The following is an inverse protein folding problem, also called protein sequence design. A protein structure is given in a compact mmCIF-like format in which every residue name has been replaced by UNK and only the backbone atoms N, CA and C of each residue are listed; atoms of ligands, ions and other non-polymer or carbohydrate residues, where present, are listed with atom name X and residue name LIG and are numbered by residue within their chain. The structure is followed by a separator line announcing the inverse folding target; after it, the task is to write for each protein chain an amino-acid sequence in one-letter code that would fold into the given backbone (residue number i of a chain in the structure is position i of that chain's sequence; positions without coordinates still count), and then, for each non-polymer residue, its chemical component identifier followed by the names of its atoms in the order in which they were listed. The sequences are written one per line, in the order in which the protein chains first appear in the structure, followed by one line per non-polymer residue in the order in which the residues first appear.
data_IF_215825352304
#
_entry.id   IF_215825352304
#
_cell.length_a   1.000
_cell.length_b   1.000
_cell.length_c   1.000
_cell.angle_alpha   90.00
_cell.angle_beta   90.00
_cell.angle_gamma   90.00
#
_symmetry.space_group_name_H-M   'P 1'
#
loop_
_entity.id
_entity.type
_entity.pdbx_description
1 polymer ?
#
# COMPACT_ATOMS: atom_id res chain seq x y z
N UNK A 1 -22.61 28.27 -9.86
CA UNK A 1 -21.18 28.26 -9.40
C UNK A 1 -21.52 26.95 -7.94
N UNK A 2 -20.80 25.62 -8.46
CA UNK A 2 -20.84 24.56 -7.39
C UNK A 2 -19.95 25.02 -6.08
N UNK A 3 -20.56 25.35 -4.78
CA UNK A 3 -19.66 25.72 -3.52
C UNK A 3 -19.43 24.39 -3.01
N UNK A 4 -20.07 23.39 -3.34
CA UNK A 4 -20.03 22.18 -2.32
C UNK A 4 -18.58 21.02 -3.15
N UNK A 5 -18.44 20.51 -2.11
CA UNK A 5 -17.26 19.36 -1.91
C UNK A 5 -17.67 18.01 -1.41
N UNK A 6 -17.79 17.07 -2.04
CA UNK A 6 -17.81 15.67 -1.24
C UNK A 6 -16.62 14.97 -0.78
N UNK A 7 -17.15 13.86 0.06
CA UNK A 7 -16.15 13.15 0.18
C UNK A 7 -16.60 11.61 0.52
N UNK A 8 -16.18 10.78 0.19
CA UNK A 8 -16.54 8.89 0.65
C UNK A 8 -15.20 8.09 0.40
N UNK A 9 -15.47 7.74 1.44
CA UNK A 9 -14.57 6.34 1.88
C UNK A 9 -14.94 4.76 1.74
N UNK A 10 -14.40 4.50 0.16
CA UNK A 10 -14.88 3.19 -0.32
C UNK A 10 -15.08 2.21 0.56
N UNK A 11 -14.10 1.42 1.33
CA UNK A 11 -14.27 0.63 2.26
C UNK A 11 -15.74 0.37 3.43
N UNK A 12 -16.14 1.50 3.11
CA UNK A 12 -17.42 1.10 3.68
C UNK A 12 -19.10 1.10 2.99
N UNK A 13 -18.45 0.78 1.68
CA UNK A 13 -19.75 0.39 0.61
C UNK A 13 -19.06 -0.54 -0.48
N UNK A 14 -20.72 -1.33 -0.67
CA UNK A 14 -20.19 -2.38 -1.99
C UNK A 14 -20.49 -1.20 -3.43
N UNK A 15 -19.82 -2.09 -4.41
CA UNK A 15 -19.28 -1.48 -5.85
C UNK A 15 -20.80 -0.70 -5.77
N UNK A 16 -21.97 -1.16 -5.64
CA UNK A 16 -23.21 -0.50 -6.49
C UNK A 16 -23.95 0.47 -5.35
N UNK A 17 -23.49 0.06 -4.10
CA UNK A 17 -24.28 1.10 -3.29
C UNK A 17 -23.16 2.77 -3.46
N UNK A 18 -22.21 2.23 -3.91
CA UNK A 18 -21.13 3.48 -3.74
C UNK A 18 -21.91 4.07 -5.04
N UNK A 19 -22.03 3.33 -6.20
CA UNK A 19 -22.47 3.98 -7.35
C UNK A 19 -23.66 4.80 -7.27
N UNK A 20 -24.75 4.14 -6.50
CA UNK A 20 -25.99 5.04 -5.85
C UNK A 20 -26.00 6.03 -5.31
N UNK A 21 -25.07 6.13 -4.82
CA UNK A 21 -24.92 7.08 -3.70
C UNK A 21 -24.17 8.26 -4.32
N UNK A 22 -23.28 8.09 -5.06
CA UNK A 22 -22.86 9.07 -6.67
C UNK A 22 -23.69 9.60 -7.12
N UNK A 23 -24.53 8.89 -7.57
CA UNK A 23 -25.52 9.18 -8.46
C UNK A 23 -27.15 10.11 -7.85
N UNK A 24 -27.05 9.88 -6.48
CA UNK A 24 -27.76 10.42 -5.53
C UNK A 24 -27.71 12.27 -5.01
N UNK A 25 -26.33 12.21 -4.86
CA UNK A 25 -25.87 13.35 -5.07
C UNK A 25 -25.11 13.95 -6.23
N UNK A 26 -25.67 13.46 -7.68
CA UNK A 26 -25.08 14.26 -8.55
C UNK A 26 -23.96 13.83 -8.85
N UNK A 27 -23.09 13.53 -8.28
CA UNK A 27 -21.61 13.49 -8.64
C UNK A 27 -20.54 13.40 -10.18
N UNK A 28 -20.48 14.37 -10.60
CA UNK A 28 -20.15 14.09 -11.87
C UNK A 28 -18.55 13.64 -11.89
N UNK A 29 -17.38 13.93 -11.19
CA UNK A 29 -16.46 13.18 -10.80
C UNK A 29 -16.05 12.93 -9.59
N UNK A 30 -15.24 11.65 -10.17
CA UNK A 30 -14.01 11.03 -8.66
C UNK A 30 -13.04 11.23 -8.69
N UNK A 31 -12.25 12.11 -7.78
CA UNK A 31 -11.38 12.43 -7.40
C UNK A 31 -10.60 11.11 -6.28
N UNK A 32 -9.83 10.42 -7.33
CA UNK A 32 -9.13 9.39 -6.02
C UNK A 32 -7.89 9.73 -5.75
N UNK A 33 -8.12 10.80 -4.46
CA UNK A 33 -6.99 10.85 -3.75
C UNK A 33 -5.22 9.88 -3.06
N UNK A 34 -5.90 8.74 -3.64
CA UNK A 34 -4.87 7.37 -2.83
C UNK A 34 -3.28 7.58 -3.47
N UNK A 35 -2.44 7.19 -2.76
CA UNK A 35 -0.97 7.21 -3.12
C UNK A 35 -1.03 5.52 -4.47
N UNK A 36 -1.65 4.93 -3.81
CA UNK A 36 -1.58 3.42 -4.79
C UNK A 36 -3.44 3.32 -5.43
N UNK A 37 -3.98 3.50 -6.10
CA UNK A 37 -5.21 3.36 -6.22
C UNK A 37 -5.11 1.66 -6.36
N UNK A 38 -5.01 0.80 -5.74
CA UNK A 38 -5.16 -1.02 -5.36
C UNK A 38 -5.50 -1.18 -4.23
N UNK A 39 -6.36 -2.15 -4.18
CA UNK A 39 -6.80 -2.74 -2.97
C UNK A 39 -7.06 -4.31 -2.76
N UNK A 40 -6.31 -4.82 -2.46
CA UNK A 40 -6.27 -6.63 -2.44
C UNK A 40 -7.45 -7.03 -1.98
N UNK A 41 -7.98 -6.53 -1.23
CA UNK A 41 -9.10 -6.39 -0.25
C UNK A 41 -10.85 -6.14 -0.60
N UNK A 42 -10.77 -5.27 -1.84
CA UNK A 42 -11.98 -4.82 -2.66
C UNK A 42 -11.10 -4.48 -4.55
N UNK A 43 -11.01 -5.44 -4.75
CA UNK A 43 -10.95 -5.90 -6.03
C UNK A 43 -11.65 -4.84 -7.10
N UNK A 44 -12.57 -4.73 -6.93
CA UNK A 44 -14.01 -3.50 -7.52
C UNK A 44 -13.47 -2.20 -7.53
N UNK A 45 -12.45 -1.73 -6.69
CA UNK A 45 -11.90 -0.17 -6.28
C UNK A 45 -10.73 -0.33 -7.04
N UNK A 46 -10.23 -1.18 -7.37
CA UNK A 46 -8.82 -1.13 -8.49
C UNK A 46 -9.40 -0.24 -9.62
N UNK A 47 -7.90 0.75 -9.41
CA UNK A 47 -8.35 2.19 -10.54
C UNK A 47 -8.72 1.34 -11.98
N UNK A 48 -8.43 0.21 -12.51
CA UNK A 48 -9.00 0.08 -14.07
C UNK A 48 -10.61 -0.60 -13.73
N UNK A 49 -11.25 -1.25 -12.74
CA UNK A 49 -12.28 -1.91 -12.47
C UNK A 49 -13.20 -0.39 -12.25
N UNK A 50 -12.60 0.57 -11.14
CA UNK A 50 -13.47 1.72 -10.49
C UNK A 50 -13.38 2.22 -12.07
N UNK A 51 -12.45 2.87 -13.15
CA UNK A 51 -12.78 3.71 -13.91
C UNK A 51 -13.92 3.01 -14.67
N UNK A 52 -13.97 1.88 -15.58
CA UNK A 52 -14.80 1.13 -16.31
C UNK A 52 -16.22 1.47 -15.49
N UNK A 53 -16.12 1.14 -14.33
CA UNK A 53 -17.69 0.88 -13.42
C UNK A 53 -18.05 2.52 -13.37
N UNK A 54 -17.54 3.49 -13.10
CA UNK A 54 -17.97 4.90 -13.22
C UNK A 54 -18.05 5.64 -14.56
N UNK A 55 -17.61 4.92 -15.82
CA UNK A 55 -17.29 5.15 -17.18
C UNK A 55 -18.64 4.96 -17.58
N UNK A 56 -19.52 3.51 -17.04
CA UNK A 56 -20.47 2.76 -17.58
C UNK A 56 -21.88 3.95 -17.04
N UNK A 57 -21.72 4.83 -15.47
CA UNK A 57 -22.84 5.28 -15.35
C UNK A 57 -22.27 6.99 -15.61
N UNK A 58 -21.81 7.21 -16.45
CA UNK A 58 -21.30 8.92 -16.88
C UNK A 58 -20.77 9.60 -15.98
N UNK A 59 -19.89 9.24 -15.03
CA UNK A 59 -19.32 9.42 -13.94
C UNK A 59 -17.46 9.78 -14.38
N UNK A 60 -17.12 10.99 -14.40
CA UNK A 60 -15.40 11.23 -14.40
C UNK A 60 -14.93 10.13 -13.14
N UNK A 61 -13.82 9.88 -14.15
CA UNK A 61 -12.76 9.67 -12.90
C UNK A 61 -11.41 10.14 -12.82
N UNK A 62 -10.51 10.73 -11.99
CA UNK A 62 -9.09 11.48 -11.97
C UNK A 62 -8.53 11.02 -10.94
N UNK A 63 -7.37 10.47 -11.25
CA UNK A 63 -6.17 10.04 -9.89
C UNK A 63 -5.49 11.28 -9.56
N UNK A 64 -5.72 12.15 -8.44
CA UNK A 64 -4.49 13.02 -8.35
C UNK A 64 -3.51 12.53 -6.65
N UNK A 65 -2.90 11.37 -7.03
CA UNK A 65 -2.41 10.91 -6.00
C UNK A 65 -0.67 11.73 -5.81
N UNK A 66 -0.11 12.66 -7.25
CA UNK A 66 0.82 13.54 -7.51
C UNK A 66 0.47 14.55 -6.27
N UNK A 67 -0.86 15.30 -6.49
CA UNK A 67 -1.53 16.58 -5.63
C UNK A 67 -1.63 16.31 -4.05
N UNK A 68 -2.54 15.26 -3.95
CA UNK A 68 -3.28 15.04 -2.73
C UNK A 68 -2.68 13.47 -1.95
N UNK A 69 -1.63 13.07 -2.75
CA UNK A 69 -1.85 11.93 -2.00
C UNK A 69 -1.04 11.26 -0.22
N UNK A 70 -1.24 11.14 0.27
CA UNK A 70 -0.42 10.93 1.70
C UNK A 70 0.61 10.10 1.58
N UNK A 71 1.08 9.77 0.60
CA UNK A 71 2.94 8.92 0.55
C UNK A 71 3.71 9.27 -0.47
N UNK A 72 4.41 10.56 0.26
CA UNK A 72 5.34 11.56 -1.26
C UNK A 72 6.88 10.71 -1.04
N UNK A 73 7.47 11.07 -2.10
CA UNK A 73 8.62 10.63 -2.14
C UNK A 73 9.86 11.40 -1.74
N UNK A 74 9.58 12.81 -1.94
CA UNK A 74 10.23 13.71 -1.08
C UNK A 74 10.04 14.31 0.54
N UNK A 75 11.06 14.13 0.88
CA UNK A 75 11.36 13.75 2.59
C UNK A 75 11.66 15.02 3.28
N UNK A 76 11.54 15.69 2.23
CA UNK A 76 11.14 17.75 2.85
C UNK A 76 9.86 17.75 3.41
N UNK A 77 8.70 17.13 3.20
CA UNK A 77 7.40 16.88 3.65
C UNK A 77 7.17 16.39 5.10
N UNK A 78 8.14 15.47 5.03
CA UNK A 78 8.17 14.74 6.14
C UNK A 78 8.61 15.61 7.55
N UNK A 79 7.98 15.33 8.47
CA UNK A 79 8.12 15.96 9.92
C UNK A 79 9.49 15.22 10.87
N UNK A 80 10.11 15.95 11.91
CA UNK A 80 11.23 15.23 12.62
C UNK A 80 11.04 14.11 13.02
N UNK A 81 9.59 13.77 13.09
CA UNK A 81 9.40 12.36 13.81
C UNK A 81 9.06 11.16 12.43
N UNK A 82 9.20 11.88 11.61
CA UNK A 82 9.12 10.69 10.39
C UNK A 82 7.81 10.77 9.63
N UNK A 83 6.48 11.01 9.59
CA UNK A 83 5.32 11.15 9.30
C UNK A 83 5.20 12.27 8.32
N UNK A 84 4.53 11.84 7.29
CA UNK A 84 3.97 12.99 6.75
C UNK A 84 3.50 14.45 6.98
N UNK A 85 4.07 15.33 7.25
CA UNK A 85 3.80 16.37 7.40
C UNK A 85 2.47 17.32 6.72
N UNK A 86 0.87 17.28 7.04
CA UNK A 86 0.19 17.78 6.12
C UNK A 86 -0.09 19.20 5.87
N UNK A 87 0.55 19.94 6.67
CA UNK A 87 0.74 21.09 6.87
C UNK A 87 1.76 22.03 5.89
N UNK A 88 3.05 21.49 5.89
CA UNK A 88 3.97 21.52 4.75
C UNK A 88 3.76 20.90 3.72
N UNK A 89 3.20 19.97 3.58
CA UNK A 89 2.70 18.97 1.95
C UNK A 89 1.70 20.14 1.29
N UNK A 90 0.43 20.50 2.08
CA UNK A 90 -0.37 21.25 1.52
C UNK A 90 0.25 22.78 0.86
N UNK A 91 0.87 23.21 1.18
CA UNK A 91 1.61 24.40 0.79
C UNK A 91 2.60 24.31 -0.34
N UNK A 92 2.88 22.90 -0.66
CA UNK A 92 3.80 22.27 -1.98
C UNK A 92 3.00 22.99 -3.69
N UNK A 93 3.51 22.99 -4.35
CA UNK A 93 3.16 23.30 -5.37
C UNK A 93 2.33 22.36 -6.08
N UNK A 94 2.49 21.37 -5.86
CA UNK A 94 1.77 20.25 -6.39
C UNK A 94 -0.23 19.93 -5.89
N UNK A 95 0.21 20.12 -4.66
CA UNK A 95 -1.11 20.33 -3.62
C UNK A 95 -1.80 21.56 -4.31
N UNK A 96 -1.05 22.54 -4.39
CA UNK A 96 -1.62 24.08 -4.64
C UNK A 96 -2.27 23.69 -6.38
N UNK A 97 -1.59 23.36 -7.08
CA UNK A 97 -2.12 22.77 -8.70
C UNK A 97 -3.25 22.42 -8.42
N UNK A 98 -3.71 20.72 -7.36
CA UNK A 98 -4.16 20.04 -7.44
C UNK A 98 -5.63 21.07 -7.16
N UNK A 99 -5.40 21.85 -5.75
CA UNK A 99 -6.54 22.45 -5.62
C UNK A 99 -7.34 23.65 -6.57
N UNK A 100 -6.25 24.61 -7.65
CA UNK A 100 -6.38 25.28 -8.56
C UNK A 100 -7.59 24.53 -9.71
N UNK A 101 -7.24 23.43 -9.84
CA UNK A 101 -8.07 22.46 -10.71
C UNK A 101 -9.25 21.80 -10.33
N UNK A 102 -9.33 21.57 -9.27
CA UNK A 102 -10.92 21.39 -8.53
C UNK A 102 -11.71 22.68 -8.39
N UNK A 103 -11.16 23.61 -8.26
CA UNK A 103 -11.98 24.55 -8.29
C UNK A 103 -12.19 25.34 -9.40
N UNK A 104 -11.19 25.10 -10.42
CA UNK A 104 -11.90 25.59 -12.11
C UNK A 104 -12.94 24.37 -12.54
N UNK A 105 -12.74 23.29 -12.23
CA UNK A 105 -14.04 22.68 -12.36
C UNK A 105 -15.33 22.51 -11.89
N UNK A 106 -15.18 23.01 -10.25
CA UNK A 106 -16.29 23.66 -9.65
C UNK A 106 -17.07 24.98 -10.30
N UNK A 107 -16.05 25.43 -10.70
CA UNK A 107 -16.39 26.97 -11.58
C UNK A 107 -17.19 26.56 -13.17
N UNK A 108 -17.31 25.43 -13.39
CA UNK A 108 -18.04 24.56 -14.84
C UNK A 108 -18.72 23.82 -14.52
N UNK A 109 -19.29 23.72 -12.95
CA UNK A 109 -20.12 23.12 -12.44
C UNK A 109 -20.44 21.55 -12.13
N UNK A 110 -18.79 21.39 -13.18
CA UNK A 110 -18.52 19.31 -12.16
C UNK A 110 -18.51 19.64 -10.57
N UNK A 111 -19.60 18.93 -10.20
CA UNK A 111 -19.72 18.32 -9.30
C UNK A 111 -18.82 16.91 -8.63
N UNK A 112 -17.96 17.18 -7.41
CA UNK A 112 -17.04 16.66 -7.37
C UNK A 112 -16.53 15.76 -6.10
N UNK A 113 -16.36 14.42 -6.36
CA UNK A 113 -16.13 13.76 -4.79
C UNK A 113 -14.93 13.33 -4.80
N UNK A 114 -13.89 13.52 -3.40
CA UNK A 114 -12.73 13.42 -3.12
C UNK A 114 -13.18 11.81 -2.52
N UNK A 115 -12.10 10.73 -3.15
CA UNK A 115 -12.42 9.50 -2.76
C UNK A 115 -10.98 8.78 -2.20
N UNK A 116 -10.92 8.28 -1.04
CA UNK A 116 -10.16 7.34 0.00
C UNK A 116 -11.03 6.01 0.40
N UNK A 117 -10.04 5.16 0.91
CA UNK A 117 -10.09 4.27 1.73
C UNK A 117 -11.19 4.27 2.65
N UNK A 118 -10.59 4.58 3.85
CA UNK A 118 -10.60 4.59 5.15
C UNK A 118 -12.12 5.09 5.26
N UNK A 119 -12.99 4.66 5.99
CA UNK A 119 -14.83 4.27 6.19
C UNK A 119 -14.96 6.12 6.81
N UNK A 120 -14.19 5.97 7.64
CA UNK A 120 -13.87 7.59 8.80
C UNK A 120 -13.20 8.25 8.31
N UNK A 121 -14.01 9.45 7.85
CA UNK A 121 -12.98 10.67 7.67
C UNK A 121 -12.07 11.01 8.16
N UNK A 122 -12.52 10.87 9.90
CA UNK A 122 -11.67 11.56 11.09
C UNK A 122 -10.24 10.61 11.15
N UNK A 123 -10.31 9.16 10.70
CA UNK A 123 -8.37 8.55 10.56
C UNK A 123 -8.34 8.52 8.68
N UNK A 124 -8.31 9.98 8.20
CA UNK A 124 -8.31 9.49 6.75
C UNK A 124 -7.44 11.04 5.99
N UNK A 125 -6.47 11.01 5.45
CA UNK A 125 -5.67 12.13 4.66
C UNK A 125 -6.80 13.04 4.19
N UNK A 126 -7.98 12.66 3.13
CA UNK A 126 -8.54 13.59 2.87
C UNK A 126 -9.58 14.19 3.94
N UNK A 127 -9.90 13.83 5.12
CA UNK A 127 -11.00 14.81 5.52
C UNK A 127 -9.74 15.94 6.39
N UNK A 128 -8.50 15.37 7.10
CA UNK A 128 -7.49 15.90 8.07
C UNK A 128 -6.74 17.00 7.11
N UNK A 129 -6.49 16.57 5.64
CA UNK A 129 -5.45 17.12 4.97
C UNK A 129 -6.54 18.26 4.16
N UNK A 130 -6.95 17.56 3.10
CA UNK A 130 -7.24 17.87 1.75
C UNK A 130 -8.87 18.83 1.92
N UNK A 131 -9.71 18.21 3.04
CA UNK A 131 -11.25 18.57 3.29
C UNK A 131 -11.14 19.94 4.16
N UNK A 132 -10.29 19.77 5.26
CA UNK A 132 -9.50 21.37 6.04
C UNK A 132 -9.11 22.57 4.93
N UNK A 133 -8.56 22.49 4.31
CA UNK A 133 -8.04 23.30 3.05
C UNK A 133 -9.67 23.91 2.26
N UNK A 134 -10.18 23.01 2.01
CA UNK A 134 -11.72 23.51 1.13
C UNK A 134 -12.17 24.54 1.99
N UNK A 135 -13.03 23.74 3.18
CA UNK A 135 -13.68 23.95 4.31
C UNK A 135 -12.78 25.86 4.60
N UNK A 136 -11.50 25.71 5.10
CA UNK A 136 -10.89 26.91 5.40
C UNK A 136 -10.97 28.08 4.05
N UNK A 137 -11.33 27.84 2.74
CA UNK A 137 -11.43 28.63 1.62
C UNK A 137 -12.70 29.07 1.49
N UNK A 138 -13.59 28.31 2.48
CA UNK A 138 -15.07 28.64 2.42
C UNK A 138 -15.94 27.96 2.24
N UNK A 139 -15.39 26.60 1.27
CA UNK A 139 -16.32 25.63 0.75
C UNK A 139 -17.16 24.79 1.34
N UNK A 140 -18.29 24.99 1.12
CA UNK A 140 -19.31 23.57 1.92
C UNK A 140 -19.15 22.21 1.78
N UNK A 141 -18.00 21.37 2.88
CA UNK A 141 -17.69 20.21 2.80
C UNK A 141 -18.64 18.71 3.35
N UNK A 142 -19.24 18.17 2.36
CA UNK A 142 -19.70 16.98 2.91
C UNK A 142 -19.35 15.78 2.68
N UNK A 143 -19.53 14.67 4.29
CA UNK A 143 -18.53 13.66 3.72
C UNK A 143 -19.89 12.67 4.11
N UNK A 144 -19.82 12.15 2.82
CA UNK A 144 -20.66 11.18 2.89
C UNK A 144 -20.32 9.43 2.95
N UNK A 145 -20.69 8.86 4.31
CA UNK A 145 -20.91 7.82 4.67
C UNK A 145 -21.84 6.80 4.54
N UNK A 146 -21.79 5.62 5.36
CA UNK A 146 -22.60 4.30 4.75
C UNK A 146 -23.88 4.86 5.11
N UNK A 147 -24.78 3.73 5.17
CA UNK A 147 -26.19 3.84 5.78
C UNK A 147 -26.99 5.22 5.18
N UNK A 148 -26.46 6.21 3.94
CA UNK A 148 -27.09 7.89 3.55
C UNK A 148 -26.51 8.94 4.83
N UNK A 149 -25.55 8.67 5.80
CA UNK A 149 -25.38 9.09 6.97
C UNK A 149 -24.39 10.65 6.15
N UNK A 150 -24.51 11.79 6.56
CA UNK A 150 -23.43 12.91 6.18
C UNK A 150 -22.97 13.41 7.39
N UNK A 151 -22.08 13.82 7.39
CA UNK A 151 -21.95 14.82 8.44
C UNK A 151 -20.24 15.88 7.53
N UNK A 152 -20.85 16.93 8.44
CA UNK A 152 -19.99 17.90 7.83
C UNK A 152 -18.03 17.96 8.33
N UNK A 153 -17.00 19.44 7.51
CA UNK A 153 -15.60 19.60 8.22
C UNK A 153 -15.83 19.83 9.71
N UNK A 154 -17.31 20.45 10.09
CA UNK A 154 -17.19 20.99 11.83
C UNK A 154 -17.52 20.17 12.17
N UNK A 155 -18.22 18.84 11.80
CA UNK A 155 -18.66 17.93 12.77
C UNK A 155 -17.37 17.28 13.32
N UNK A 156 -16.17 16.84 12.10
CA UNK A 156 -14.93 16.66 12.09
C UNK A 156 -14.26 17.19 13.11
N UNK A 157 -14.08 18.52 13.11
CA UNK A 157 -13.83 19.68 14.10
C UNK A 157 -14.24 19.30 15.11
N UNK A 158 -15.19 19.45 15.67
CA UNK A 158 -16.33 18.82 16.63
C UNK A 158 -15.69 17.43 17.44
N UNK A 159 -15.49 16.55 16.59
CA UNK A 159 -14.67 15.24 17.22
C UNK A 159 -13.79 15.21 17.02
N UNK A 160 -13.10 15.82 16.88
CA UNK A 160 -11.47 16.16 16.89
C UNK A 160 -10.85 16.89 18.02
N UNK A 161 -11.88 17.43 18.75
CA UNK A 161 -12.12 18.09 19.81
C UNK A 161 -11.96 17.19 20.95
N UNK A 162 -12.86 16.53 21.03
CA UNK A 162 -13.85 16.01 21.32
C UNK A 162 -12.93 14.80 22.33
N UNK A 163 -11.99 14.52 21.11
CA UNK A 163 -10.77 13.32 21.35
C UNK A 163 -9.68 13.79 22.16
N UNK A 164 -8.97 14.78 21.56
CA UNK A 164 -7.84 14.84 22.00
C UNK A 164 -7.72 16.46 22.99
N UNK A 165 -8.77 17.22 23.31
CA UNK A 165 -9.56 17.73 24.54
C UNK A 165 -10.41 17.45 25.30
N UNK A 166 -10.40 16.53 25.55
CA UNK A 166 -11.96 16.13 26.34
C UNK A 166 -12.44 17.00 27.43
N UNK A 167 -10.99 17.98 28.04
CA UNK A 167 -11.64 18.23 29.33
C UNK A 167 -11.58 20.35 29.25
N UNK A 168 -11.84 20.41 27.65
CA UNK A 168 -12.13 21.75 27.23
C UNK A 168 -12.99 22.61 27.96
N UNK A 169 -13.49 23.22 28.73
CA UNK A 169 -13.62 23.73 29.32
C UNK A 169 -14.04 23.44 30.81
N UNK A 170 -13.20 22.67 31.60
CA UNK A 170 -12.78 22.31 33.15
C UNK A 170 -11.98 22.48 33.76
N UNK A 171 -11.79 23.64 34.38
CA UNK A 171 -10.76 23.64 34.90
C UNK A 171 -10.00 23.37 36.06
N UNK A 172 -9.25 22.87 35.15
CA UNK A 172 -8.17 21.74 36.10
C UNK A 172 -7.10 22.46 36.27
N UNK A 173 -6.61 22.49 37.59
CA UNK A 173 -5.70 23.39 38.21
C UNK A 173 -3.99 23.35 37.54
N UNK A 174 -3.93 22.39 36.70
CA UNK A 174 -2.84 21.99 36.26
C UNK A 174 -2.55 22.81 34.87
N UNK A 175 -3.63 23.03 33.75
CA UNK A 175 -3.91 23.85 32.82
C UNK A 175 -3.75 25.76 32.91
N UNK A 176 -3.29 25.80 33.77
CA UNK A 176 -2.95 27.39 34.07
C UNK A 176 -2.38 28.06 33.35
N UNK A 177 -2.46 27.95 31.90
CA UNK A 177 -1.18 28.45 30.56
C UNK A 177 -1.83 28.34 29.39
N UNK A 178 -2.66 29.65 29.11
CA UNK A 178 -2.87 29.99 27.85
C UNK A 178 -4.57 29.46 27.58
N UNK A 179 -5.75 30.27 27.57
CA UNK A 179 -7.23 30.53 27.40
C UNK A 179 -6.79 30.58 25.87
N UNK A 180 -6.56 29.10 25.31
CA UNK A 180 -6.54 28.99 23.97
C UNK A 180 -7.72 29.67 23.18
N UNK A 181 -7.80 30.23 22.00
CA UNK A 181 -8.89 30.24 21.28
C UNK A 181 -9.27 28.95 20.36
N UNK A 182 -10.97 28.92 20.28
CA UNK A 182 -11.26 27.93 19.43
C UNK A 182 -10.53 27.68 18.32
N UNK A 183 -10.04 28.40 17.50
CA UNK A 183 -9.24 28.07 16.60
C UNK A 183 -7.82 27.43 16.78
N UNK A 184 -7.04 27.33 18.02
CA UNK A 184 -6.11 27.44 18.23
C UNK A 184 -6.14 25.88 18.57
N UNK A 185 -7.07 24.91 19.65
CA UNK A 185 -7.35 24.14 19.97
C UNK A 185 -7.86 22.98 18.36
N UNK A 186 -8.18 23.88 17.87
CA UNK A 186 -9.05 23.11 16.11
C UNK A 186 -7.25 22.44 15.48
N UNK A 187 -6.27 23.99 15.19
CA UNK A 187 -5.24 23.77 14.78
C UNK A 187 -4.11 22.59 15.55
N UNK A 188 -4.75 22.83 16.81
CA UNK A 188 -3.58 21.49 17.55
C UNK A 188 -4.44 20.29 17.57
N UNK A 189 -5.99 20.12 17.43
CA UNK A 189 -6.39 18.82 17.02
C UNK A 189 -5.66 18.32 15.58
N UNK A 190 -5.89 19.18 14.53
CA UNK A 190 -5.58 18.74 13.35
C UNK A 190 -3.86 18.12 13.12
N UNK A 191 -2.70 18.32 13.80
CA UNK A 191 -1.79 18.52 13.80
C UNK A 191 -1.32 16.89 15.14
N UNK A 192 -2.62 16.89 16.21
CA UNK A 192 -1.90 15.84 17.25
C UNK A 192 -3.12 14.31 16.09
N UNK A 193 -3.82 14.91 15.49
CA UNK A 193 -4.72 13.88 14.28
C UNK A 193 -3.64 13.01 12.85
N UNK A 194 -2.94 14.07 12.73
CA UNK A 194 -1.99 14.20 11.46
C UNK A 194 -0.93 12.93 11.89
N UNK A 195 0.02 13.46 13.37
CA UNK A 195 0.88 12.25 13.79
C UNK A 195 0.18 11.14 13.77
N UNK A 196 -0.63 10.88 14.14
CA UNK A 196 -1.49 9.35 14.29
C UNK A 196 -1.79 9.11 13.14
N UNK A 197 -2.22 9.91 11.27
CA UNK A 197 -2.61 8.76 10.64
C UNK A 197 -1.63 9.08 9.36
N UNK A 198 -0.50 10.22 9.69
CA UNK A 198 0.27 10.32 8.53
C UNK A 198 1.01 9.53 8.49
N UNK A 199 1.59 9.05 6.73
CA UNK A 199 2.23 7.92 6.48
C UNK A 199 3.70 7.90 7.05
N UNK A 200 4.11 7.29 7.56
CA UNK A 200 5.94 7.36 7.80
C UNK A 200 6.76 6.99 7.12
N UNK A 201 7.79 7.58 6.86
CA UNK A 201 9.30 6.82 6.28
C UNK A 201 9.38 5.40 6.49
N UNK A 202 9.35 5.46 8.17
CA UNK A 202 9.99 4.30 8.39
C UNK A 202 8.89 3.22 8.08
N UNK A 203 7.91 3.29 7.64
CA UNK A 203 6.96 2.11 7.26
C UNK A 203 7.47 1.66 5.52
N UNK A 204 8.12 2.52 4.95
CA UNK A 204 8.57 2.38 3.89
C UNK A 204 9.91 1.78 4.04
N UNK A 205 10.92 1.82 4.68
CA UNK A 205 12.37 1.29 5.40
C UNK A 205 11.52 -0.07 6.69
N UNK A 206 10.44 -0.93 6.37
CA UNK A 206 9.95 -2.24 7.03
C UNK A 206 11.31 -3.03 6.66
N UNK A 207 12.11 -3.68 7.66
CA UNK A 207 13.41 -4.60 6.80
C UNK A 207 12.74 -5.82 6.51
N UNK A 208 12.92 -5.61 5.26
CA UNK A 208 12.56 -6.73 4.27
C UNK A 208 13.39 -7.84 4.45
N UNK A 209 12.60 -9.03 4.68
CA UNK A 209 13.48 -10.00 5.44
C UNK A 209 13.22 -10.96 4.07
N UNK A 210 14.59 -11.60 3.61
CA UNK A 210 14.41 -12.68 2.64
C UNK A 210 14.49 -14.24 3.14
N UNK A 211 13.61 -15.18 3.51
CA UNK A 211 13.69 -16.15 3.88
C UNK A 211 14.03 -17.23 2.04
N UNK A 212 15.20 -18.12 2.45
CA UNK A 212 15.40 -18.87 1.30
C UNK A 212 14.57 -21.20 2.09
N UNK A 213 13.89 -21.55 1.20
CA UNK A 213 13.87 -22.92 1.66
C UNK A 213 13.90 -24.16 0.46
N UNK A 214 14.19 -25.01 0.71
CA UNK A 214 13.88 -26.26 -0.17
C UNK A 214 13.45 -27.12 0.32
N UNK A 215 12.48 -28.28 -0.40
CA UNK A 215 11.65 -28.56 -0.19
C UNK A 215 12.02 -30.21 -0.04
N UNK A 216 13.19 -30.56 -0.91
CA UNK A 216 13.63 -31.95 -1.05
C UNK A 216 14.00 -32.22 0.51
N UNK A 217 14.02 -33.24 1.22
CA UNK A 217 14.60 -34.11 2.22
C UNK A 217 13.63 -32.96 3.90
N UNK A 218 12.70 -33.07 3.29
CA UNK A 218 11.72 -31.84 4.12
C UNK A 218 10.35 -32.86 4.14
N UNK A 219 9.56 -32.94 5.18
CA UNK A 219 8.42 -33.88 5.10
C UNK A 219 7.34 -32.18 5.08
N UNK A 220 6.17 -32.64 4.41
CA UNK A 220 5.38 -31.63 4.50
C UNK A 220 4.97 -30.91 5.87
N UNK A 221 5.11 -31.26 6.51
CA UNK A 221 4.95 -31.22 8.25
C UNK A 221 6.20 -30.20 8.22
N UNK A 222 6.82 -30.24 8.06
CA UNK A 222 8.30 -29.57 8.49
C UNK A 222 7.85 -28.36 7.81
N UNK A 223 7.87 -28.69 6.71
CA UNK A 223 8.04 -27.58 5.65
C UNK A 223 7.04 -26.53 6.12
N UNK A 224 5.46 -26.53 6.59
CA UNK A 224 4.70 -25.79 6.38
C UNK A 224 4.71 -25.12 7.61
N UNK A 225 5.19 -26.20 8.83
CA UNK A 225 5.40 -25.58 9.91
C UNK A 225 6.88 -24.06 9.99
N UNK A 226 7.77 -24.67 8.81
CA UNK A 226 8.99 -23.25 8.86
C UNK A 226 8.03 -22.21 8.58
N UNK A 227 7.06 -22.76 7.54
CA UNK A 227 6.60 -21.09 6.97
C UNK A 227 5.67 -20.17 8.44
N UNK A 228 5.03 -21.28 8.79
CA UNK A 228 3.92 -21.09 10.00
C UNK A 228 5.30 -20.00 11.41
N UNK A 229 5.97 -21.02 11.67
CA UNK A 229 7.15 -20.33 12.46
C UNK A 229 7.48 -18.87 11.90
N UNK A 230 8.30 -18.60 10.93
CA UNK A 230 8.40 -17.77 10.48
C UNK A 230 7.68 -16.46 10.15
N UNK A 231 6.49 -16.89 9.70
CA UNK A 231 5.60 -16.02 9.32
C UNK A 231 5.96 -14.97 7.84
N UNK A 232 5.93 -16.02 7.20
CA UNK A 232 5.99 -16.19 6.17
C UNK A 232 4.60 -15.80 5.06
N UNK A 233 4.61 -14.58 4.56
CA UNK A 233 3.67 -13.74 4.06
C UNK A 233 3.48 -14.19 2.74
N UNK A 234 4.92 -14.27 1.96
CA UNK A 234 4.52 -14.75 0.42
C UNK A 234 5.92 -15.66 0.15
N UNK A 235 5.34 -16.67 -0.51
CA UNK A 235 6.21 -18.20 -0.79
C UNK A 235 6.02 -17.83 -2.72
N UNK A 236 7.30 -17.77 -3.16
CA UNK A 236 8.27 -17.26 -4.65
C UNK A 236 8.99 -18.44 -5.15
N UNK A 237 7.99 -19.13 -5.71
CA UNK A 237 8.70 -20.38 -6.47
C UNK A 237 9.61 -19.58 -7.75
N UNK A 238 10.51 -20.15 -7.70
CA UNK A 238 11.37 -19.85 -8.76
C UNK A 238 12.06 -21.21 -9.15
N UNK A 239 11.44 -22.40 -9.05
CA UNK A 239 11.92 -23.17 -9.96
C UNK A 239 11.80 -23.18 -11.20
N UNK A 240 12.43 -23.77 -12.54
CA UNK A 240 11.60 -23.72 -13.59
C UNK A 240 10.49 -24.86 -13.65
N UNK A 241 10.87 -25.65 -13.33
CA UNK A 241 8.67 -26.54 -13.46
C UNK A 241 8.99 -26.74 -11.68
N UNK A 242 7.15 -25.99 -11.90
CA UNK A 242 6.63 -26.45 -10.40
C UNK A 242 5.61 -27.58 -10.23
N UNK A 243 5.52 -28.57 -11.99
CA UNK A 243 4.43 -29.69 -11.36
C UNK A 243 5.48 -31.03 -10.54
N UNK A 244 6.74 -30.82 -10.45
CA UNK A 244 7.65 -31.60 -10.08
C UNK A 244 7.13 -33.09 -9.66
N UNK A 245 7.87 -34.19 -9.54
CA UNK A 245 7.32 -35.05 -9.08
C UNK A 245 7.86 -35.94 -8.00
N UNK A 246 8.86 -35.14 -7.76
CA UNK A 246 9.75 -35.21 -6.09
C UNK A 246 8.65 -35.23 -5.36
N UNK A 247 7.73 -34.51 -4.95
CA UNK A 247 6.71 -34.55 -3.83
C UNK A 247 5.80 -33.98 -4.06
N UNK A 248 4.49 -34.60 -3.88
CA UNK A 248 3.24 -34.43 -3.71
C UNK A 248 2.79 -33.34 -3.01
N UNK A 249 3.16 -32.43 -2.45
CA UNK A 249 2.49 -31.14 -1.73
C UNK A 249 3.13 -30.05 -2.47
N UNK A 250 4.34 -30.36 -3.34
CA UNK A 250 5.14 -28.78 -3.73
C UNK A 250 5.03 -28.69 -4.96
N UNK A 251 3.78 -29.46 -4.94
CA UNK A 251 3.08 -29.14 -6.76
C UNK A 251 2.29 -27.67 -7.12
N UNK A 252 2.79 -27.18 -7.84
CA UNK A 252 1.99 -25.66 -7.85
C UNK A 252 0.56 -25.51 -7.27
N UNK A 253 -0.39 -25.85 -7.63
CA UNK A 253 -1.75 -25.87 -7.49
C UNK A 253 -1.94 -25.96 -6.15
N UNK A 254 -1.37 -27.74 -5.75
CA UNK A 254 -1.61 -27.79 -4.60
C UNK A 254 -0.66 -27.41 -3.53
N UNK A 255 0.29 -26.77 -3.78
CA UNK A 255 1.13 -25.96 -2.75
C UNK A 255 0.60 -24.78 -2.48
N UNK A 256 0.26 -24.21 -3.82
CA UNK A 256 -0.83 -22.76 -3.21
C UNK A 256 -1.44 -22.40 -2.21
N UNK A 257 -2.47 -23.75 -2.79
CA UNK A 257 -3.76 -24.22 -1.92
C UNK A 257 -3.02 -24.52 -0.62
N UNK A 258 -2.59 -25.42 -0.06
CA UNK A 258 -1.99 -25.68 1.13
C UNK A 258 -1.14 -23.88 2.08
N UNK A 259 -0.89 -23.58 1.23
CA UNK A 259 0.37 -22.80 1.65
C UNK A 259 -1.22 -21.56 2.44
N UNK A 260 -2.32 -21.37 1.24
CA UNK A 260 -3.60 -20.40 2.30
C UNK A 260 -3.87 -20.87 3.09
N UNK A 261 -4.14 -21.98 3.12
CA UNK A 261 -4.94 -22.57 3.93
C UNK A 261 -4.24 -23.13 4.98
N UNK A 262 -3.12 -23.57 5.03
CA UNK A 262 -2.35 -23.63 6.10
C UNK A 262 -1.65 -22.48 7.12
N UNK A 263 -1.34 -21.70 6.46
CA UNK A 263 -0.07 -20.77 6.72
C UNK A 263 -0.70 -18.99 6.31
N UNK A 264 -1.79 -19.11 5.82
CA UNK A 264 -2.33 -17.75 5.25
C UNK A 264 -1.11 -16.92 4.66
N UNK A 265 -0.43 -18.17 3.98
CA UNK A 265 0.85 -17.42 2.97
C UNK A 265 0.74 -17.64 1.58
N UNK A 266 0.35 -16.33 0.68
CA UNK A 266 0.19 -16.12 -0.59
C UNK A 266 1.23 -16.60 -1.78
N UNK A 267 0.95 -17.34 -2.13
CA UNK A 267 1.84 -18.19 -3.76
C UNK A 267 2.21 -17.42 -5.15
N UNK A 268 3.34 -17.16 -5.69
CA UNK A 268 3.78 -16.75 -6.69
C UNK A 268 4.60 -17.58 -7.34
N UNK A 269 4.17 -18.26 -8.89
CA UNK A 269 5.27 -19.02 -9.21
C UNK A 269 5.88 -17.67 -10.29
N UNK A 270 7.21 -17.52 -10.38
CA UNK A 270 8.70 -16.72 -11.29
C UNK A 270 9.51 -17.23 -11.49
N UNK A 271 8.99 -17.42 -13.39
CA UNK A 271 9.98 -17.96 -14.15
C UNK A 271 10.92 -16.84 -14.51
N UNK A 272 11.29 -15.65 -14.07
CA UNK A 272 12.31 -14.78 -14.84
C UNK A 272 12.78 -14.84 -13.67
N UNK A 273 13.01 -15.00 -12.42
CA UNK A 273 14.65 -15.92 -11.79
C UNK A 273 14.62 -16.98 -11.75
N UNK A 274 14.04 -17.85 -12.71
CA UNK A 274 14.69 -19.20 -12.70
C UNK A 274 15.91 -19.63 -13.29
N UNK A 275 16.88 -20.17 -12.99
CA UNK A 275 17.69 -20.83 -14.22
C UNK A 275 17.34 -20.70 -15.46
N UNK A 276 18.17 -20.82 -16.60
CA UNK A 276 17.80 -21.14 -17.74
C UNK A 276 17.81 -22.57 -17.69
N UNK A 277 16.96 -24.01 -19.04
CA UNK A 277 16.67 -25.16 -19.25
C UNK A 277 18.72 -25.93 -19.19
N UNK A 278 19.42 -24.90 -20.49
CA UNK A 278 20.71 -25.28 -21.01
C UNK A 278 21.60 -25.28 -19.40
N UNK A 279 21.43 -23.82 -19.11
CA UNK A 279 22.28 -23.72 -17.61
C UNK A 279 22.21 -24.94 -16.82
N UNK A 280 20.80 -25.29 -16.45
CA UNK A 280 20.74 -25.93 -15.34
C UNK A 280 20.83 -27.47 -16.03
N UNK A 281 21.04 -27.64 -17.59
CA UNK A 281 21.57 -29.34 -18.11
C UNK A 281 22.95 -29.65 -17.66
N UNK A 282 23.41 -28.51 -18.32
CA UNK A 282 24.75 -28.14 -18.47
C UNK A 282 25.66 -28.63 -17.13
N UNK A 283 24.61 -28.01 -16.06
CA UNK A 283 25.46 -28.39 -14.96
C UNK A 283 25.14 -29.70 -14.19
N UNK A 284 24.08 -30.35 -14.48
CA UNK A 284 23.51 -31.47 -14.39
C UNK A 284 24.16 -32.58 -14.61
N UNK A 285 24.78 -32.05 -15.66
CA UNK A 285 25.59 -32.80 -16.35
C UNK A 285 27.39 -32.97 -16.61
N UNK A 286 27.30 -32.06 -15.27
CA UNK A 286 28.72 -31.77 -14.93
C UNK A 286 29.43 -30.98 -16.43
N UNK A 287 29.12 -30.74 -17.29
CA UNK A 287 29.77 -30.44 -18.45
C UNK A 287 30.23 -28.30 -17.87
N UNK A 288 30.31 -27.87 -16.93
CA UNK A 288 30.07 -26.74 -16.44
C UNK A 288 30.34 -26.63 -14.80
N UNK A 289 31.45 -26.03 -14.07
CA UNK A 289 31.47 -26.46 -13.03
C UNK A 289 31.05 -24.93 -12.21
N UNK A 290 30.77 -25.14 -10.58
CA UNK A 290 29.67 -24.52 -10.12
C UNK A 290 29.84 -22.84 -10.19
N UNK A 291 31.46 -22.07 -10.80
CA UNK A 291 32.14 -21.01 -10.34
C UNK A 291 31.59 -20.61 -11.87
N UNK A 292 31.32 -21.03 -12.85
CA UNK A 292 30.97 -20.52 -14.40
C UNK A 292 29.24 -20.35 -14.27
N UNK A 293 28.70 -21.66 -13.36
CA UNK A 293 27.21 -21.64 -13.02
C UNK A 293 26.95 -20.42 -12.72
N UNK A 294 27.12 -19.60 -11.24
CA UNK A 294 27.69 -18.72 -10.90
C UNK A 294 27.77 -17.29 -11.75
N UNK A 295 28.07 -17.11 -12.71
CA UNK A 295 29.15 -16.42 -13.54
C UNK A 295 27.70 -16.05 -14.38
N UNK A 296 27.40 -16.99 -15.26
CA UNK A 296 26.29 -17.69 -16.06
C UNK A 296 25.06 -16.88 -15.68
N UNK A 297 24.95 -17.32 -14.35
CA UNK A 297 23.05 -17.12 -13.60
C UNK A 297 23.01 -15.23 -13.52
N UNK A 298 24.02 -15.45 -13.05
CA UNK A 298 24.57 -13.76 -12.35
C UNK A 298 24.22 -12.63 -13.84
N UNK A 299 24.55 -13.39 -15.20
CA UNK A 299 24.60 -12.38 -16.17
C UNK A 299 22.87 -12.22 -17.02
N UNK A 300 22.59 -13.87 -16.46
CA UNK A 300 21.11 -13.70 -17.27
C UNK A 300 20.16 -12.98 -15.97
N UNK A 301 20.40 -12.70 -15.06
CA UNK A 301 19.89 -12.16 -14.04
C UNK A 301 20.03 -10.23 -14.17
N UNK A 302 21.11 -10.21 -14.61
CA UNK A 302 21.58 -8.87 -14.83
C UNK A 302 20.43 -8.28 -16.30
N UNK A 303 20.90 -9.35 -17.48
CA UNK A 303 20.13 -8.88 -18.93
C UNK A 303 18.59 -8.44 -18.22
N UNK A 304 18.30 -9.44 -17.53
CA UNK A 304 16.52 -9.57 -17.35
C UNK A 304 16.00 -8.62 -16.49
N UNK A 305 17.22 -8.14 -15.49
CA UNK A 305 16.65 -6.83 -14.88
C UNK A 305 15.94 -6.76 -13.61
N UNK A 306 14.67 -8.23 -13.38
CA UNK A 306 14.02 -8.05 -12.82
C UNK A 306 13.97 -7.86 -10.98
N UNK A 307 15.46 -8.10 -10.92
CA UNK A 307 15.76 -8.55 -9.02
C UNK A 307 15.56 -6.65 -9.03
N UNK A 308 16.32 -5.57 -9.59
CA UNK A 308 16.60 -4.36 -9.44
C UNK A 308 15.37 -3.76 -8.97
N UNK A 309 13.84 -4.44 -9.50
CA UNK A 309 12.63 -3.29 -9.03
C UNK A 309 12.08 -4.62 -7.88
N UNK A 310 12.53 -5.43 -7.50
CA UNK A 310 11.98 -6.70 -6.55
C UNK A 310 11.26 -5.89 -5.57
N UNK A 311 12.09 -4.99 -4.45
CA UNK A 311 11.32 -4.29 -3.45
C UNK A 311 10.35 -3.78 -3.46
N UNK A 312 10.16 -3.12 -4.98
CA UNK A 312 9.07 -2.12 -5.42
C UNK A 312 7.92 -2.96 -5.88
N UNK A 313 8.24 -4.62 -6.48
CA UNK A 313 7.30 -5.33 -7.14
C UNK A 313 6.36 -6.31 -5.76
N UNK A 314 7.42 -6.37 -4.59
CA UNK A 314 6.90 -7.21 -3.53
C UNK A 314 7.05 -6.28 -2.38
N UNK A 315 6.70 -4.58 -2.84
CA UNK A 315 6.37 -3.63 -1.13
C UNK A 315 5.08 -3.77 -0.27
N UNK A 316 4.95 -4.86 -0.94
CA UNK A 316 3.20 -5.01 0.27
C UNK A 316 3.80 -6.36 1.44
N UNK A 317 5.06 -6.82 1.15
CA UNK A 317 5.63 -7.75 1.93
C UNK A 317 6.60 -7.61 2.69
N UNK A 318 6.48 -8.24 4.02
CA UNK A 318 8.29 -7.79 4.49
C UNK A 318 8.85 -9.33 4.48
N UNK A 319 8.09 -10.76 4.60
CA UNK A 319 8.55 -11.80 4.81
C UNK A 319 8.10 -12.92 3.46
N UNK A 320 9.61 -12.21 2.77
CA UNK A 320 9.43 -13.00 1.83
C UNK A 320 10.40 -14.39 1.29
N UNK A 321 9.94 -15.57 1.08
CA UNK A 321 10.84 -16.64 1.13
C UNK A 321 10.67 -17.37 -0.50
N UNK A 322 12.14 -17.71 -0.92
CA UNK A 322 11.92 -18.28 -2.34
C UNK A 322 12.24 -19.41 -1.79
N UNK A 323 11.46 -20.48 -2.77
CA UNK A 323 11.21 -21.94 -3.17
C UNK A 323 12.15 -22.24 -4.11
N UNK A 324 12.95 -23.69 -4.08
CA UNK A 324 14.12 -24.31 -4.72
C UNK A 324 13.75 -25.48 -4.43
N UNK A 325 14.32 -26.34 -5.64
CA UNK A 325 14.35 -27.94 -5.28
C UNK A 325 15.73 -28.27 -4.48
N UNK A 326 16.25 -27.84 -4.35
CA UNK A 326 17.59 -28.54 -3.43
C UNK A 326 17.64 -28.23 -1.73
N UNK A 327 17.71 -29.17 -0.89
CA UNK A 327 18.01 -29.35 0.48
C UNK A 327 18.87 -27.99 1.09
N UNK A 328 20.19 -27.67 0.46
CA UNK A 328 20.77 -26.80 0.93
C UNK A 328 21.18 -25.68 -0.09
N UNK A 329 21.33 -24.41 0.32
CA UNK A 329 21.45 -23.04 -0.08
C UNK A 329 22.79 -22.90 -1.04
N UNK A 330 23.81 -23.60 -0.26
CA UNK A 330 25.30 -23.77 -0.50
C UNK A 330 25.52 -23.53 -2.07
N UNK A 331 24.80 -24.23 -2.54
CA UNK A 331 24.58 -24.66 -4.19
C UNK A 331 23.59 -24.07 -4.50
N UNK A 332 22.22 -23.43 -4.72
CA UNK A 332 21.56 -22.86 -5.15
C UNK A 332 21.38 -22.19 -5.32
N UNK A 333 20.92 -21.67 -6.33
CA UNK A 333 20.64 -20.40 -7.20
C UNK A 333 19.39 -19.29 -6.48
N UNK A 334 18.69 -19.80 -5.59
CA UNK A 334 17.86 -19.19 -4.27
C UNK A 334 18.69 -17.97 -3.25
N UNK A 335 20.14 -18.53 -3.50
CA UNK A 335 20.83 -17.98 -3.29
C UNK A 335 21.92 -16.73 -3.50
N UNK A 336 21.90 -17.16 -4.53
CA UNK A 336 22.35 -15.91 -5.55
C UNK A 336 21.47 -15.07 -5.93
N UNK A 337 20.15 -15.66 -6.08
CA UNK A 337 19.55 -14.41 -6.02
C UNK A 337 19.14 -13.52 -4.97
N UNK A 338 19.27 -14.00 -3.82
CA UNK A 338 18.91 -13.35 -2.31
C UNK A 338 20.15 -12.69 -2.33
N UNK A 339 21.33 -12.82 -2.45
CA UNK A 339 22.34 -12.07 -2.39
C UNK A 339 22.25 -11.07 -3.40
N UNK A 340 21.85 -11.30 -4.61
CA UNK A 340 21.79 -10.10 -5.84
C UNK A 340 20.74 -9.19 -5.33
N UNK A 341 19.32 -9.47 -4.70
CA UNK A 341 18.78 -8.41 -4.45
C UNK A 341 18.92 -7.59 -2.99
N UNK A 342 20.32 -8.28 -2.48
CA UNK A 342 20.94 -7.85 -0.75
C UNK A 342 21.63 -6.72 -1.37
N UNK A 343 22.64 -6.91 -2.68
CA UNK A 343 23.45 -6.23 -2.87
C UNK A 343 22.80 -4.81 -3.35
N UNK A 344 21.73 -4.74 -4.48
CA UNK A 344 21.07 -3.62 -4.62
C UNK A 344 20.33 -3.01 -3.12
N UNK A 345 20.02 -3.90 -2.02
CA UNK A 345 19.45 -3.42 -1.21
C UNK A 345 19.96 -3.88 -0.06
N UNK A 346 20.77 -3.23 0.57
CA UNK A 346 21.97 -3.30 1.72
C UNK A 346 21.01 -3.70 3.35
N UNK A 347 19.79 -3.18 3.18
CA UNK A 347 19.04 -3.35 4.74
C UNK A 347 18.47 -4.27 4.52
N UNK A 348 18.17 -5.32 3.49
CA UNK A 348 17.38 -6.95 3.55
C UNK A 348 18.84 -7.63 4.37
N UNK A 349 17.44 -8.47 5.27
CA UNK A 349 18.51 -9.45 5.83
C UNK A 349 17.88 -10.84 5.11
N UNK A 350 19.24 -11.84 4.73
CA UNK A 350 18.72 -12.89 4.54
C UNK A 350 18.79 -13.95 5.59
N UNK A 351 18.12 -14.99 5.53
CA UNK A 351 18.05 -16.20 6.34
C UNK A 351 17.49 -17.57 5.41
N UNK A 352 18.45 -18.82 5.74
CA UNK A 352 18.20 -19.73 4.90
C UNK A 352 17.49 -20.89 5.86
N UNK A 353 16.44 -21.21 5.32
CA UNK A 353 15.32 -22.47 6.11
C UNK A 353 15.30 -23.68 6.16
#
# INVERSE_FOLDING_TARGET
MINTIYTIGYSGFVIDDFIQILKKYEISVVIDVRSNPYSQYHLEYNKENLKKKLKQNRIYYRNYFLEFGARQSDKKYYSKEGYLDFELFSKSENFLKGIKKLENSMEKNYVIVLMCAEKDPIICHRAIMISKIFSEKGYRVIHLLPNNVTITQKDIEDRLIKKFFPNKGQLSLIEMGEDLSEKEYIKRAYNKQNAEIGYRIEEEEKLVEIYTIGFTKKTAKEFFELIKKYKIEILLDIRLNNTSQLSGFAKGKDLEYFLFELCKCNYKHLLEYAPTEELLKSYKEKNITWENYVEQYNKIMEIRGDYKNFIKNFKDYKKICFLCSEAVAKQCHRRLLAELIKKENPKIKIIHL
#
